data_IF_957315294035
#
_entry.id   IF_957315294035
#
_cell.length_a   1.000
_cell.length_b   1.000
_cell.length_c   1.000
_cell.angle_alpha   90.00
_cell.angle_beta   90.00
_cell.angle_gamma   90.00
#
_symmetry.space_group_name_H-M   'P 1'
#
loop_
_entity.id
_entity.type
_entity.pdbx_description
1 polymer ?
#
# COMPACT_ATOMS: atom_id res chain seq x y z
N UNK A 1 -15.31 -14.17 -22.10
CA UNK A 1 -14.01 -14.49 -22.06
C UNK A 1 -13.40 -13.14 -22.44
N UNK A 2 -12.06 -12.50 -21.52
CA UNK A 2 -11.61 -11.85 -21.68
C UNK A 2 -10.14 -11.66 -22.77
N UNK A 3 -10.12 -10.35 -22.42
CA UNK A 3 -8.25 -10.15 -23.86
C UNK A 3 -7.07 -9.57 -23.07
N UNK A 4 -5.92 -10.23 -23.27
CA UNK A 4 -4.68 -9.54 -22.78
C UNK A 4 -3.82 -9.05 -23.63
N UNK A 5 -3.04 -8.08 -23.70
CA UNK A 5 -1.84 -7.67 -24.53
C UNK A 5 -0.46 -8.69 -24.49
N UNK A 6 -0.46 -9.52 -25.44
CA UNK A 6 0.51 -10.53 -24.85
C UNK A 6 1.47 -10.52 -26.61
N UNK A 7 2.93 -9.76 -26.11
CA UNK A 7 3.87 -9.61 -27.49
C UNK A 7 2.94 -8.63 -28.69
N UNK A 8 2.54 -7.87 -28.10
CA UNK A 8 1.90 -6.82 -28.76
C UNK A 8 0.52 -7.34 -30.07
N UNK A 9 -0.09 -8.61 -29.55
CA UNK A 9 -1.07 -8.84 -29.68
C UNK A 9 -2.62 -9.08 -29.02
N UNK A 10 -3.57 -8.98 -29.10
CA UNK A 10 -4.32 -9.18 -28.64
C UNK A 10 -4.86 -10.70 -28.04
N UNK A 11 -4.35 -11.43 -27.23
CA UNK A 11 -5.33 -12.76 -27.09
C UNK A 11 -6.30 -12.90 -25.76
N UNK A 12 -6.72 -14.50 -26.44
CA UNK A 12 -7.59 -14.71 -24.91
C UNK A 12 -7.14 -14.85 -24.01
N UNK A 13 -7.45 -14.93 -22.83
CA UNK A 13 -6.94 -15.29 -21.20
C UNK A 13 -8.23 -16.62 -21.13
N UNK A 14 -6.70 -17.62 -20.96
CA UNK A 14 -7.23 -19.36 -20.90
C UNK A 14 -7.80 -19.02 -19.59
N UNK A 15 -7.21 -19.00 -18.51
CA UNK A 15 -7.30 -19.03 -16.60
C UNK A 15 -7.78 -17.61 -16.35
N UNK A 16 -9.28 -17.30 -16.07
CA UNK A 16 -9.45 -16.02 -15.46
C UNK A 16 -9.33 -15.78 -14.05
N UNK A 17 -9.56 -16.80 -13.46
CA UNK A 17 -9.68 -17.21 -12.15
C UNK A 17 -8.15 -16.70 -11.21
N UNK A 18 -6.87 -16.94 -11.94
CA UNK A 18 -5.60 -16.49 -11.50
C UNK A 18 -4.71 -16.44 -12.57
N UNK A 19 -5.23 -15.02 -13.27
CA UNK A 19 -4.47 -13.92 -14.00
C UNK A 19 -3.60 -12.99 -13.44
N UNK A 20 -2.41 -13.04 -14.28
CA UNK A 20 -1.56 -11.70 -14.10
C UNK A 20 -1.35 -10.86 -15.06
N UNK A 21 -1.61 -9.83 -14.88
CA UNK A 21 -1.36 -9.11 -15.80
C UNK A 21 0.10 -8.27 -16.70
N UNK A 22 0.76 -9.19 -18.05
CA UNK A 22 1.97 -9.65 -18.39
C UNK A 22 2.24 -7.68 -18.97
N UNK A 23 1.19 -6.68 -18.51
CA UNK A 23 2.24 -5.39 -18.71
C UNK A 23 2.47 -4.48 -17.37
N UNK A 24 1.32 -5.42 -16.63
CA UNK A 24 1.41 -4.18 -15.04
C UNK A 24 2.03 -5.26 -13.71
N UNK A 25 2.10 -6.48 -14.30
CA UNK A 25 2.60 -7.36 -13.32
C UNK A 25 1.50 -7.71 -11.96
N UNK A 26 0.28 -7.10 -12.35
CA UNK A 26 -0.66 -6.98 -11.09
C UNK A 26 -1.64 -8.23 -11.02
N UNK A 27 -1.69 -9.14 -10.26
CA UNK A 27 -1.88 -10.58 -9.96
C UNK A 27 -3.78 -10.27 -9.67
N UNK A 28 -4.54 -11.30 -10.19
CA UNK A 28 -5.79 -10.44 -10.15
C UNK A 28 -6.57 -12.50 -9.86
N UNK A 29 -7.27 -12.28 -8.81
CA UNK A 29 -7.81 -13.96 -8.19
C UNK A 29 -9.36 -13.36 -8.01
N UNK A 30 -9.92 -13.97 -9.14
CA UNK A 30 -11.45 -14.24 -9.06
C UNK A 30 -11.76 -14.96 -8.26
N UNK A 31 -12.54 -14.73 -6.81
CA UNK A 31 -13.44 -15.83 -6.54
C UNK A 31 -14.81 -15.84 -6.60
N UNK A 32 -15.55 -16.94 -6.57
CA UNK A 32 -17.48 -16.53 -6.49
C UNK A 32 -17.77 -15.85 -5.67
N UNK A 33 -17.35 -15.06 -4.93
CA UNK A 33 -17.70 -14.14 -3.82
C UNK A 33 -17.31 -12.32 -4.56
N UNK A 34 -15.93 -12.60 -5.01
CA UNK A 34 -15.29 -11.28 -5.29
C UNK A 34 -14.28 -11.29 -6.00
N UNK A 35 -13.83 -9.94 -6.56
CA UNK A 35 -12.33 -9.79 -7.41
C UNK A 35 -11.23 -9.66 -6.29
N UNK A 36 -10.35 -10.11 -6.05
CA UNK A 36 -8.66 -9.85 -5.36
C UNK A 36 -8.21 -9.07 -6.44
N UNK A 37 -7.54 -8.08 -6.13
CA UNK A 37 -6.18 -7.56 -7.15
C UNK A 37 -4.68 -7.42 -5.75
N UNK A 38 -3.96 -7.87 -6.90
CA UNK A 38 -3.00 -7.91 -5.81
C UNK A 38 -1.41 -7.49 -6.65
N UNK A 39 -0.81 -6.19 -5.85
CA UNK A 39 0.63 -5.53 -6.75
C UNK A 39 1.50 -6.55 -7.14
N UNK A 40 2.28 -6.48 -8.02
CA UNK A 40 3.57 -7.17 -8.13
C UNK A 40 4.26 -7.71 -7.43
N UNK A 41 4.34 -7.13 -6.07
CA UNK A 41 4.90 -7.49 -4.87
C UNK A 41 3.97 -8.25 -3.86
N UNK A 42 3.14 -8.95 -4.29
CA UNK A 42 1.91 -9.51 -3.62
C UNK A 42 1.21 -8.65 -2.57
N UNK A 43 1.05 -7.41 -2.46
CA UNK A 43 0.29 -6.78 -1.65
C UNK A 43 -0.74 -7.28 -1.77
N UNK A 44 -2.25 -6.86 -1.03
CA UNK A 44 -3.51 -6.28 -1.87
C UNK A 44 -3.36 -4.65 -1.92
N UNK A 45 -4.32 -4.98 -2.92
CA UNK A 45 -4.78 -3.39 -3.61
C UNK A 45 -6.26 -2.94 -2.27
N UNK A 46 -5.72 -1.96 -1.68
CA UNK A 46 -6.50 -1.49 -0.98
C UNK A 46 -7.43 -0.76 -1.65
N UNK A 47 -8.92 0.00 -0.93
CA UNK A 47 -9.68 1.22 -1.68
C UNK A 47 -9.22 2.38 -0.95
N UNK A 48 -9.69 3.56 -1.84
CA UNK A 48 -9.29 4.60 -1.19
C UNK A 48 -9.50 5.03 -0.10
N UNK A 49 -10.57 4.34 1.04
CA UNK A 49 -11.52 4.63 1.76
C UNK A 49 -10.31 3.93 2.68
N UNK A 50 -9.49 2.57 2.63
CA UNK A 50 -8.69 2.02 3.24
C UNK A 50 -7.69 2.89 3.35
N UNK A 51 -6.81 3.05 1.84
CA UNK A 51 -5.72 4.17 2.18
C UNK A 51 -5.58 5.46 2.95
N UNK A 52 -6.61 5.78 2.83
CA UNK A 52 -7.42 7.33 3.70
C UNK A 52 -7.18 6.57 5.03
N UNK A 53 -8.12 5.73 5.60
CA UNK A 53 -7.41 5.50 7.18
C UNK A 53 -6.38 5.23 7.36
N UNK A 54 -5.07 4.51 6.22
CA UNK A 54 -4.04 4.18 6.70
C UNK A 54 -3.27 5.30 7.05
N UNK A 55 -3.79 6.42 5.81
CA UNK A 55 -2.48 7.56 5.74
C UNK A 55 -3.15 8.32 7.41
N UNK A 56 -4.31 8.46 7.31
CA UNK A 56 -5.01 9.17 8.99
C UNK A 56 -3.86 8.58 9.93
N UNK A 57 -3.77 7.17 9.84
CA UNK A 57 -3.32 6.79 11.14
C UNK A 57 -1.68 7.01 11.20
N UNK A 58 -0.94 6.70 9.93
CA UNK A 58 0.74 7.50 10.19
C UNK A 58 0.54 8.63 10.63
N UNK A 59 -0.18 9.50 10.23
CA UNK A 59 0.06 11.22 10.09
C UNK A 59 -0.17 11.35 11.91
N UNK A 60 -1.23 10.60 12.60
CA UNK A 60 -1.35 10.59 14.11
C UNK A 60 -0.27 9.82 14.58
N UNK A 61 0.34 8.84 14.13
CA UNK A 61 1.40 8.16 14.64
C UNK A 61 2.94 9.62 14.72
N UNK A 62 2.98 9.68 13.68
CA UNK A 62 4.37 11.09 13.39
C UNK A 62 3.79 12.16 14.36
N UNK A 63 3.00 12.32 14.56
CA UNK A 63 2.39 13.40 14.96
C UNK A 63 2.77 13.76 16.33
N UNK A 64 1.91 12.11 17.32
CA UNK A 64 2.44 11.67 18.15
C UNK A 64 4.17 11.74 18.37
N UNK A 65 4.70 11.12 17.84
CA UNK A 65 6.29 10.93 18.02
C UNK A 65 6.99 12.00 18.07
N UNK A 66 6.32 13.15 16.98
CA UNK A 66 6.89 14.69 17.20
C UNK A 66 7.16 15.27 18.59
N UNK A 67 5.65 15.35 18.92
CA UNK A 67 5.25 15.95 20.00
C UNK A 67 6.45 15.46 21.48
N UNK A 68 6.37 13.80 21.14
CA UNK A 68 7.20 13.11 22.24
C UNK A 68 8.39 13.95 22.07
N UNK A 69 8.95 13.96 21.14
CA UNK A 69 10.46 14.13 20.50
C UNK A 69 11.12 16.11 21.30
N UNK A 70 9.83 16.30 20.75
CA UNK A 70 9.79 17.83 21.35
C UNK A 70 9.61 18.25 22.89
N UNK A 71 9.28 17.18 23.61
CA UNK A 71 8.79 17.49 25.38
C UNK A 71 10.15 16.27 25.87
N UNK A 72 11.06 15.78 24.80
CA UNK A 72 11.83 15.07 25.50
C UNK A 72 13.14 15.68 25.48
N UNK A 73 13.26 16.53 23.91
CA UNK A 73 14.12 17.67 23.79
C UNK A 73 14.51 18.77 24.85
N UNK A 74 13.10 19.20 24.66
CA UNK A 74 13.19 20.00 25.95
C UNK A 74 13.69 19.75 27.52
N UNK A 75 13.06 18.63 27.74
CA UNK A 75 13.83 18.21 29.38
C UNK A 75 15.04 18.00 29.57
N UNK A 76 15.66 17.21 28.13
CA UNK A 76 17.45 17.06 28.22
C UNK A 76 17.61 18.48 27.91
N UNK A 77 17.26 19.65 27.31
CA UNK A 77 17.90 21.23 27.58
C UNK A 77 17.79 21.68 29.01
N UNK A 78 16.90 21.63 29.69
CA UNK A 78 16.84 21.66 30.81
C UNK A 78 17.37 21.29 31.88
N UNK A 79 17.51 19.80 31.99
CA UNK A 79 18.79 18.83 32.36
C UNK A 79 20.31 19.23 32.29
N UNK A 80 20.61 20.45 31.39
CA UNK A 80 21.55 20.67 30.53
C UNK A 80 22.60 19.61 29.87
N UNK A 81 22.00 18.31 29.18
CA UNK A 81 22.13 17.67 28.38
C UNK A 81 22.79 17.79 26.83
N UNK A 82 21.86 18.74 26.88
CA UNK A 82 22.04 19.04 24.90
C UNK A 82 21.83 20.55 25.02
N UNK A 83 23.09 21.62 24.54
CA UNK A 83 22.93 22.54 23.98
C UNK A 83 22.31 22.76 22.25
N UNK A 84 21.26 23.94 21.70
CA UNK A 84 21.80 23.99 20.29
C UNK A 84 21.57 25.34 20.01
#
# INVERSE_FOLDING_TARGET
MGLQRWQGKLTVIDEVEYWTSPLLGIHFELTPENLQIFYPDRRPFLSTVALAALTEQAEKRAELAEAENARLKELLRQAGVIEF
#
